data_IF_399426933032
#
_entry.id   IF_399426933032
#
_cell.length_a   1.000
_cell.length_b   1.000
_cell.length_c   1.000
_cell.angle_alpha   90.00
_cell.angle_beta   90.00
_cell.angle_gamma   90.00
#
_symmetry.space_group_name_H-M   'P 1'
#
loop_
_entity.id
_entity.type
_entity.pdbx_description
1 polymer ?
#
# COMPACT_ATOMS: atom_id res chain seq x y z
N UNK A 1 24.66 12.39 22.49
CA UNK A 1 23.43 13.59 22.19
C UNK A 1 22.50 12.93 20.68
N UNK A 2 21.49 11.78 21.17
CA UNK A 2 20.86 11.63 19.87
C UNK A 2 20.17 12.82 19.51
N UNK A 3 20.07 13.38 17.67
CA UNK A 3 19.54 14.07 17.02
C UNK A 3 17.83 13.93 17.51
N UNK A 4 17.09 14.82 17.99
CA UNK A 4 16.39 15.44 18.33
C UNK A 4 15.52 15.06 16.80
N UNK A 5 14.55 13.96 16.56
CA UNK A 5 13.62 14.12 15.21
C UNK A 5 12.77 15.12 15.42
N UNK A 6 12.49 15.72 14.11
CA UNK A 6 11.28 16.68 13.96
C UNK A 6 10.20 16.21 14.86
N UNK A 7 9.66 16.76 15.22
CA UNK A 7 8.18 16.25 15.71
C UNK A 7 7.16 16.20 14.37
N UNK A 8 6.77 14.79 14.75
CA UNK A 8 5.36 14.70 13.52
C UNK A 8 4.92 15.82 13.38
N UNK A 9 5.31 16.65 12.71
CA UNK A 9 4.13 17.84 12.13
C UNK A 9 4.16 17.77 10.12
N UNK A 10 3.54 17.14 9.71
CA UNK A 10 3.27 17.58 8.14
C UNK A 10 3.48 16.58 7.30
N UNK A 11 2.47 15.11 7.74
CA UNK A 11 1.99 15.15 6.28
C UNK A 11 0.51 15.36 6.70
N UNK A 12 0.51 16.00 5.96
CA UNK A 12 -0.97 17.17 6.05
C UNK A 12 -2.13 16.02 5.70
N UNK A 13 -2.69 15.51 7.02
CA UNK A 13 -4.14 15.17 7.12
C UNK A 13 -4.68 16.71 7.40
N UNK A 14 -5.13 17.07 6.21
CA UNK A 14 -6.19 17.88 5.96
C UNK A 14 -7.74 17.21 6.29
N UNK A 15 -7.60 17.09 7.74
CA UNK A 15 -8.68 16.62 8.34
C UNK A 15 -9.16 17.94 9.41
N UNK A 16 -9.85 18.73 8.95
CA UNK A 16 -10.03 19.95 9.49
C UNK A 16 -10.72 19.32 10.84
N UNK A 17 -10.63 20.15 11.68
CA UNK A 17 -11.00 19.18 13.36
C UNK A 17 -12.41 19.15 13.70
N UNK A 18 -12.94 19.74 12.81
CA UNK A 18 -14.83 19.24 12.55
C UNK A 18 -14.74 17.97 12.34
N UNK A 19 -13.89 17.22 12.32
CA UNK A 19 -13.89 15.71 11.59
C UNK A 19 -13.86 14.58 12.76
N UNK A 20 -13.04 14.75 13.53
CA UNK A 20 -12.68 13.96 14.95
C UNK A 20 -13.65 13.73 15.61
N UNK A 21 -13.50 12.35 15.80
CA UNK A 21 -15.10 11.66 16.59
C UNK A 21 -14.73 12.48 18.31
N UNK A 22 -15.28 12.96 18.78
CA UNK A 22 -15.34 13.20 19.91
C UNK A 22 -17.12 12.82 20.51
N UNK A 23 -16.52 12.71 22.03
CA UNK A 23 -18.48 13.04 22.34
C UNK A 23 -19.45 13.20 22.17
N UNK A 24 -19.11 14.88 21.45
CA UNK A 24 -20.27 15.75 20.93
C UNK A 24 -20.80 15.62 19.57
N UNK A 25 -20.25 14.60 18.89
CA UNK A 25 -20.85 14.26 17.54
C UNK A 25 -20.59 12.45 17.36
N UNK A 26 -20.09 11.92 18.29
CA UNK A 26 -20.79 10.95 18.35
C UNK A 26 -21.72 9.83 17.80
N UNK A 27 -22.75 10.20 18.28
CA UNK A 27 -24.26 9.65 17.84
C UNK A 27 -24.18 10.26 16.28
N UNK A 28 -24.02 11.06 15.98
CA UNK A 28 -24.22 11.52 14.32
C UNK A 28 -23.31 10.90 13.55
N UNK A 29 -21.58 10.75 13.88
CA UNK A 29 -20.76 10.24 13.01
C UNK A 29 -21.34 8.47 12.87
N UNK A 30 -21.74 7.72 14.17
CA UNK A 30 -22.60 6.51 14.23
C UNK A 30 -23.68 6.45 13.26
N UNK A 31 -24.96 7.67 13.33
CA UNK A 31 -25.66 7.24 12.37
C UNK A 31 -25.24 7.71 11.20
N UNK A 32 -24.16 8.34 10.44
CA UNK A 32 -23.70 8.62 9.08
C UNK A 32 -22.98 7.38 8.69
N UNK A 33 -22.09 6.41 9.86
CA UNK A 33 -21.76 5.58 9.37
C UNK A 33 -22.70 4.31 9.11
N UNK A 34 -23.50 3.78 9.98
CA UNK A 34 -24.12 3.07 9.61
C UNK A 34 -25.09 3.16 8.89
N UNK A 35 -25.47 3.98 7.66
CA UNK A 35 -26.17 4.33 6.56
C UNK A 35 -24.92 3.85 5.53
N UNK A 36 -23.68 3.68 5.20
CA UNK A 36 -22.73 3.13 4.27
C UNK A 36 -22.69 1.73 4.19
N UNK A 37 -22.70 1.39 3.02
CA UNK A 37 -22.24 0.34 1.89
C UNK A 37 -21.37 -0.48 1.73
N UNK A 38 -20.58 0.38 1.84
CA UNK A 38 -19.04 0.46 2.01
C UNK A 38 -18.40 0.80 2.60
N UNK A 39 -17.09 -0.05 3.36
CA UNK A 39 -16.42 0.36 4.46
C UNK A 39 -14.68 -0.53 3.96
N UNK A 40 -13.85 0.94 3.91
CA UNK A 40 -12.28 0.26 3.56
C UNK A 40 -11.69 0.85 4.41
N UNK A 41 -10.58 -0.52 4.64
CA UNK A 41 -9.48 -0.37 6.18
C UNK A 41 -8.31 -0.53 5.53
N UNK A 42 -7.58 0.73 6.07
CA UNK A 42 -6.33 0.37 5.94
C UNK A 42 -5.79 -0.99 7.20
N UNK A 43 -4.77 -1.58 6.37
CA UNK A 43 -4.10 -2.90 7.32
C UNK A 43 -3.37 -2.57 8.45
N UNK A 44 -1.68 -1.64 8.29
CA UNK A 44 -0.99 -1.88 9.59
C UNK A 44 -1.42 -0.73 10.38
N UNK A 45 -1.18 -0.91 11.86
CA UNK A 45 -1.60 0.17 12.45
C UNK A 45 -3.40 0.79 12.42
N UNK A 46 -3.88 -0.46 11.96
CA UNK A 46 -5.38 0.02 11.44
C UNK A 46 -6.27 -1.26 12.16
N UNK A 47 -5.94 -2.56 11.82
CA UNK A 47 -6.48 -3.65 12.03
C UNK A 47 -6.12 -4.49 12.75
N UNK A 48 -4.61 -4.67 12.43
CA UNK A 48 -3.45 -5.58 13.08
C UNK A 48 -1.92 -4.50 13.55
N UNK A 49 -1.65 -4.78 13.94
CA UNK A 49 -0.16 -4.42 14.23
C UNK A 49 0.79 -5.85 14.35
N UNK A 50 1.79 -6.28 13.25
CA UNK A 50 2.70 -7.54 13.07
C UNK A 50 1.55 -8.61 13.04
N UNK A 51 2.12 -9.56 13.55
CA UNK A 51 0.87 -10.68 13.76
C UNK A 51 -0.20 -10.27 15.00
N UNK A 52 -0.41 -9.25 15.85
CA UNK A 52 -1.75 -8.88 16.85
C UNK A 52 -2.42 -8.28 15.92
N UNK A 53 -3.43 -8.92 16.07
CA UNK A 53 -5.06 -8.01 16.29
C UNK A 53 -5.50 -7.27 16.72
N UNK A 54 -6.17 -6.12 16.48
CA UNK A 54 -6.36 -5.56 17.48
C UNK A 54 -8.19 -5.82 17.94
N UNK A 55 -8.48 -6.17 19.49
CA UNK A 55 -9.53 -7.09 20.36
C UNK A 55 -10.88 -6.58 19.39
N UNK A 56 -10.89 -5.69 18.67
CA UNK A 56 -12.22 -5.10 18.16
C UNK A 56 -12.58 -5.48 16.40
N UNK A 57 -11.05 -5.61 16.31
CA UNK A 57 -10.94 -5.67 14.59
C UNK A 57 -11.87 -6.52 14.07
N UNK A 58 -11.59 -8.05 14.49
CA UNK A 58 -12.08 -9.40 13.63
C UNK A 58 -13.53 -9.31 13.88
N UNK A 59 -14.75 -9.15 15.19
CA UNK A 59 -15.32 -8.96 15.20
C UNK A 59 -16.57 -8.03 14.76
N UNK A 60 -15.60 -6.50 14.76
CA UNK A 60 -16.23 -5.52 13.50
C UNK A 60 -15.86 -5.87 12.56
N UNK A 61 -15.28 -6.27 11.76
CA UNK A 61 -15.59 -7.08 10.26
C UNK A 61 -16.38 -8.20 9.99
N UNK A 62 -16.45 -9.24 10.78
CA UNK A 62 -17.23 -9.78 10.83
C UNK A 62 -19.04 -9.39 10.67
N UNK A 63 -19.11 -8.58 11.80
CA UNK A 63 -20.63 -8.17 11.80
C UNK A 63 -20.86 -7.06 10.74
N UNK A 64 -19.86 -6.19 10.24
CA UNK A 64 -20.26 -5.69 8.90
C UNK A 64 -20.26 -6.63 7.92
N UNK A 65 -19.94 -7.67 7.85
CA UNK A 65 -20.32 -8.76 6.77
C UNK A 65 -21.64 -9.51 6.88
N UNK A 66 -22.01 -9.64 7.96
CA UNK A 66 -23.25 -10.03 8.57
C UNK A 66 -24.46 -9.18 8.50
N UNK A 67 -24.16 -7.83 8.44
CA UNK A 67 -25.12 -6.86 8.24
C UNK A 67 -24.89 -6.54 6.63
N UNK A 68 -24.40 -7.24 5.82
CA UNK A 68 -24.60 -7.46 4.55
C UNK A 68 -23.79 -6.08 3.58
N UNK A 69 -22.61 -5.94 4.05
CA UNK A 69 -22.19 -4.32 4.72
C UNK A 69 -20.52 -5.00 3.42
N UNK A 70 -20.61 -4.24 2.22
CA UNK A 70 -19.15 -4.33 1.36
C UNK A 70 -18.00 -3.91 2.39
N UNK A 71 -16.80 -4.99 1.99
CA UNK A 71 -15.94 -4.54 2.94
C UNK A 71 -14.31 -4.55 1.78
N UNK A 72 -13.68 -3.14 2.08
CA UNK A 72 -12.27 -3.07 1.23
C UNK A 72 -11.09 -3.02 2.12
N UNK A 73 -10.04 -3.83 2.17
CA UNK A 73 -9.39 -4.23 2.47
C UNK A 73 -8.15 -3.03 2.01
N UNK A 74 -7.79 -1.76 2.24
CA UNK A 74 -7.13 -0.91 1.41
C UNK A 74 -5.87 -0.72 2.06
N UNK A 75 -4.39 -1.61 1.21
CA UNK A 75 -2.91 -0.94 1.68
C UNK A 75 -2.24 -0.29 0.85
N UNK A 76 -1.05 0.63 1.23
CA UNK A 76 -0.34 1.33 1.07
C UNK A 76 0.94 0.09 0.46
N UNK A 77 1.05 -0.89 1.41
CA UNK A 77 2.31 -2.11 1.41
C UNK A 77 1.93 -2.75 0.03
N UNK A 78 2.47 -2.29 -1.13
CA UNK A 78 2.70 -3.25 -1.84
C UNK A 78 4.02 -4.55 -2.21
N UNK A 79 4.49 -4.70 -0.50
CA UNK A 79 5.68 -5.38 -1.09
C UNK A 79 5.46 -7.21 -0.92
N UNK A 80 4.07 -7.20 -1.49
CA UNK A 80 3.16 -8.65 -1.07
C UNK A 80 2.49 -9.07 -2.41
N UNK A 81 2.18 -9.55 -3.45
CA UNK A 81 1.03 -9.33 -3.98
C UNK A 81 -0.62 -9.60 -3.07
N UNK A 82 -2.30 -9.63 -3.57
CA UNK A 82 -2.93 -9.56 -2.55
C UNK A 82 -3.27 -10.82 -2.55
N UNK A 83 -2.94 -12.29 -2.82
CA UNK A 83 -3.17 -13.18 -2.61
C UNK A 83 -2.20 -13.78 -1.26
N UNK A 84 -1.17 -13.37 -1.22
CA UNK A 84 -0.14 -13.23 0.01
C UNK A 84 -1.05 -12.87 1.27
N UNK A 85 -1.63 -11.45 0.82
CA UNK A 85 -2.44 -10.63 2.21
C UNK A 85 -3.91 -11.56 2.74
N UNK A 86 -4.17 -12.05 1.60
CA UNK A 86 -5.68 -12.84 2.05
C UNK A 86 -5.06 -13.96 2.89
N UNK A 87 -4.16 -14.77 2.53
CA UNK A 87 -3.58 -16.19 3.40
C UNK A 87 -3.18 -15.72 4.44
N UNK A 88 -2.53 -14.98 4.26
CA UNK A 88 -1.99 -13.97 6.17
C UNK A 88 -3.39 -13.33 7.13
N UNK A 89 -4.22 -12.38 6.21
CA UNK A 89 -5.37 -12.03 6.71
C UNK A 89 -6.15 -13.32 7.24
N UNK A 90 -6.27 -14.31 6.64
CA UNK A 90 -7.08 -15.66 7.30
C UNK A 90 -6.53 -16.07 8.56
N UNK A 91 -5.01 -16.28 8.39
CA UNK A 91 -4.60 -16.85 9.46
C UNK A 91 -4.42 -16.03 11.16
N UNK A 92 -4.73 -14.59 10.54
CA UNK A 92 -5.09 -13.70 11.50
C UNK A 92 -6.71 -13.49 12.36
N UNK A 93 -7.48 -14.41 11.86
CA UNK A 93 -9.16 -14.55 11.78
C UNK A 93 -9.84 -13.74 11.27
N UNK A 94 -9.13 -12.93 9.82
CA UNK A 94 -10.47 -11.59 9.04
C UNK A 94 -10.78 -12.34 7.75
N UNK A 95 -10.48 -13.51 7.18
CA UNK A 95 -10.88 -14.17 6.25
C UNK A 95 -11.04 -13.10 5.20
N UNK A 96 -10.49 -12.51 4.44
CA UNK A 96 -10.96 -11.94 3.35
C UNK A 96 -11.59 -13.03 1.84
N UNK A 97 -11.98 -12.28 1.33
CA UNK A 97 -11.87 -12.98 -0.03
C UNK A 97 -10.83 -12.19 -1.28
N UNK A 98 -10.56 -12.30 -2.06
CA UNK A 98 -9.60 -11.87 -3.02
C UNK A 98 -10.05 -10.39 -3.21
N UNK A 99 -11.61 -10.33 -3.84
CA UNK A 99 -11.75 -9.07 -3.97
C UNK A 99 -12.24 -8.15 -3.07
N UNK A 100 -12.19 -8.37 -1.69
CA UNK A 100 -11.49 -7.59 -0.64
C UNK A 100 -10.35 -6.98 -0.23
N UNK A 101 -9.43 -7.54 -0.84
CA UNK A 101 -8.29 -6.80 -0.83
C UNK A 101 -7.70 -5.70 -2.74
N UNK A 102 -7.11 -4.79 -1.85
CA UNK A 102 -6.57 -3.79 -2.79
C UNK A 102 -4.99 -3.37 -2.65
N UNK A 103 -4.15 -3.64 -2.94
CA UNK A 103 -2.77 -3.09 -2.62
C UNK A 103 -2.73 -1.46 -3.46
N UNK A 104 -1.57 -0.83 -2.94
CA UNK A 104 -1.00 0.32 -3.61
C UNK A 104 -0.45 -0.34 -5.40
N UNK A 105 -0.05 -1.83 -5.39
CA UNK A 105 0.45 -2.08 -6.53
C UNK A 105 -0.31 -2.48 -7.36
N UNK A 106 -1.64 -2.91 -7.17
CA UNK A 106 -2.72 -2.72 -8.20
C UNK A 106 -3.43 -2.00 -8.58
N UNK A 107 -3.32 -0.66 -7.73
CA UNK A 107 -3.87 0.69 -8.06
C UNK A 107 -2.60 0.99 -9.57
N UNK A 108 -1.45 1.17 -9.13
CA UNK A 108 -0.18 1.33 -10.05
C UNK A 108 -0.46 0.57 -11.12
N UNK A 109 -0.59 -0.49 -11.06
CA UNK A 109 -0.49 -1.47 -12.15
C UNK A 109 -1.73 -1.08 -13.27
N UNK A 110 -3.04 -1.13 -12.87
CA UNK A 110 -3.98 -0.67 -13.27
C UNK A 110 -3.65 1.48 -13.50
N UNK A 111 -3.15 1.89 -13.43
CA UNK A 111 -3.11 3.50 -13.94
C UNK A 111 -1.51 2.93 -15.21
N UNK A 112 -0.73 2.09 -14.83
CA UNK A 112 0.47 1.83 -15.71
C UNK A 112 -0.44 1.52 -16.99
N UNK A 113 -1.03 0.18 -17.15
CA UNK A 113 -1.64 -0.55 -18.08
C UNK A 113 -2.52 0.14 -18.91
N UNK A 114 -3.65 1.39 -18.21
CA UNK A 114 -4.53 2.23 -18.89
C UNK A 114 -4.41 3.38 -19.21
N UNK A 115 -3.29 4.30 -18.46
CA UNK A 115 -2.74 5.46 -18.53
C UNK A 115 -1.37 5.65 -19.02
N UNK A 116 -0.63 4.49 -19.30
CA UNK A 116 0.63 4.54 -19.50
C UNK A 116 0.89 3.66 -21.02
N UNK A 117 -0.04 3.15 -21.27
CA UNK A 117 0.25 1.64 -22.32
C UNK A 117 0.82 2.07 -22.86
N UNK A 118 2.15 0.90 -23.33
CA UNK A 118 3.00 0.41 -23.94
C UNK A 118 4.08 1.50 -23.61
N UNK A 119 4.56 1.63 -22.71
CA UNK A 119 5.62 2.63 -21.28
C UNK A 119 5.91 1.51 -20.76
N UNK A 120 7.56 1.94 -21.44
CA UNK A 120 8.86 0.83 -20.32
C UNK A 120 8.68 0.91 -18.84
N UNK A 121 9.02 0.15 -17.96
CA UNK A 121 8.83 0.34 -16.78
C UNK A 121 10.19 -0.12 -16.02
N UNK A 122 11.14 0.38 -15.91
CA UNK A 122 11.98 -0.12 -14.62
C UNK A 122 11.34 -0.07 -12.87
N UNK A 123 11.24 -1.21 -12.45
CA UNK A 123 10.80 -1.37 -11.23
C UNK A 123 11.45 -1.52 -10.10
N UNK A 124 11.39 -0.42 -8.81
CA UNK A 124 12.26 -0.61 -7.75
C UNK A 124 10.99 -1.00 -6.76
N UNK A 125 11.13 -2.76 -6.94
CA UNK A 125 10.31 -3.36 -5.55
C UNK A 125 10.82 -4.45 -5.34
N UNK A 126 9.94 -5.24 -4.98
CA UNK A 126 10.21 -6.48 -4.28
C UNK A 126 9.70 -7.88 -5.59
N UNK A 127 10.41 -9.01 -5.49
CA UNK A 127 9.70 -10.08 -6.26
C UNK A 127 8.24 -10.01 -6.66
N UNK A 128 7.84 -10.39 -5.50
CA UNK A 128 6.37 -10.41 -5.23
C UNK A 128 5.59 -9.18 -6.39
N UNK A 129 6.14 -7.74 -6.62
CA UNK A 129 5.36 -7.05 -7.10
C UNK A 129 5.82 -7.11 -8.68
N UNK A 130 7.02 -7.46 -8.86
CA UNK A 130 7.66 -7.75 -10.07
C UNK A 130 7.04 -8.86 -10.38
N UNK A 131 6.12 -9.61 -10.47
CA UNK A 131 5.35 -11.04 -10.57
C UNK A 131 4.17 -10.25 -11.16
N UNK A 132 3.65 -9.90 -10.33
CA UNK A 132 1.89 -9.09 -10.28
C UNK A 132 2.17 -8.05 -11.85
N UNK A 133 2.93 -7.11 -11.12
CA UNK A 133 3.22 -6.25 -12.53
C UNK A 133 3.30 -6.90 -14.26
N UNK A 134 4.11 -7.54 -14.38
CA UNK A 134 4.25 -8.89 -15.43
C UNK A 134 2.88 -9.23 -15.70
N UNK A 135 2.00 -10.33 -14.67
CA UNK A 135 1.15 -10.56 -14.97
C UNK A 135 -0.39 -9.41 -15.07
N UNK A 136 -0.25 -8.41 -14.69
CA UNK A 136 -1.16 -7.38 -15.13
C UNK A 136 -1.22 -6.72 -16.58
N UNK A 137 -0.01 -7.00 -16.89
CA UNK A 137 0.50 -6.88 -18.60
C UNK A 137 1.66 -5.63 -18.34
N UNK A 138 2.18 -4.85 -17.52
CA UNK A 138 3.18 -4.13 -17.64
C UNK A 138 4.41 -4.62 -18.60
N UNK A 139 5.07 -3.72 -19.05
CA UNK A 139 6.08 -3.80 -19.84
C UNK A 139 7.52 -3.66 -18.85
N UNK A 140 7.61 -4.83 -18.45
CA UNK A 140 9.42 -4.35 -17.16
C UNK A 140 10.37 -4.66 -18.02
N UNK A 141 11.32 -3.45 -17.72
CA UNK A 141 12.94 -3.58 -18.36
C UNK A 141 13.82 -4.35 -17.31
N UNK A 142 13.21 -4.84 -16.51
CA UNK A 142 14.68 -5.20 -15.75
C UNK A 142 13.73 -6.83 -15.18
N UNK A 143 14.73 -7.30 -14.37
CA UNK A 143 14.03 -8.80 -13.86
C UNK A 143 13.49 -8.80 -12.51
N UNK A 144 13.40 -9.79 -11.61
CA UNK A 144 12.93 -9.55 -10.55
C UNK A 144 13.74 -9.09 -9.23
N UNK A 145 14.98 -8.82 -9.61
CA UNK A 145 16.00 -8.97 -8.61
C UNK A 145 16.44 -6.92 -8.89
N UNK A 146 15.69 -6.52 -10.00
CA UNK A 146 15.84 -4.99 -10.70
C UNK A 146 17.12 -4.82 -11.42
N UNK A 147 17.50 -6.25 -12.13
CA UNK A 147 18.97 -5.99 -13.33
C UNK A 147 18.21 -5.88 -14.54
N UNK A 148 18.47 -4.47 -15.37
CA UNK A 148 18.23 -3.99 -16.12
C UNK A 148 18.50 -5.46 -17.37
N UNK A 149 17.58 -5.05 -18.20
CA UNK A 149 17.44 -5.87 -19.65
C UNK A 149 17.91 -5.61 -20.48
N UNK A 150 18.73 -4.62 -20.95
CA UNK A 150 19.15 -3.47 -21.89
C UNK A 150 18.43 -2.46 -22.75
N UNK A 151 16.99 -2.71 -22.60
CA UNK A 151 16.08 -1.71 -22.56
C UNK A 151 16.38 -0.17 -21.69
N UNK A 152 15.83 1.13 -22.51
CA UNK A 152 15.78 1.88 -22.00
C UNK A 152 14.51 1.99 -20.83
N UNK A 153 14.15 2.61 -19.64
CA UNK A 153 12.63 2.91 -19.02
C UNK A 153 12.26 4.02 -19.53
N UNK A 154 10.63 4.23 -19.82
CA UNK A 154 10.23 5.37 -19.78
C UNK A 154 9.82 5.94 -18.79
N UNK A 155 9.74 4.85 -17.61
CA UNK A 155 9.13 4.85 -16.30
C UNK A 155 9.53 4.43 -15.53
N UNK A 156 10.11 5.00 -14.08
CA UNK A 156 10.59 4.26 -12.75
C UNK A 156 9.50 4.31 -12.07
N UNK A 157 9.48 3.17 -11.38
CA UNK A 157 8.50 3.41 -9.98
C UNK A 157 9.01 2.55 -9.08
N UNK A 158 8.98 3.14 -8.03
CA UNK A 158 9.25 2.98 -6.80
C UNK A 158 7.93 2.53 -5.29
N UNK A 159 8.51 1.65 -5.11
CA UNK A 159 7.82 1.08 -4.12
C UNK A 159 8.53 0.14 -3.19
N UNK A 160 7.60 0.05 -1.59
CA UNK A 160 8.32 -0.51 -0.36
C UNK A 160 9.35 -1.97 -1.17
N UNK A 161 10.53 -1.84 -1.13
CA UNK A 161 11.02 -2.99 -1.55
C UNK A 161 12.22 -3.67 -0.38
N UNK A 162 11.69 -4.30 -0.01
CA UNK A 162 13.05 -5.11 1.60
C UNK A 162 13.98 -6.09 1.24
N UNK A 163 14.14 -5.74 -0.25
CA UNK A 163 15.25 -6.05 -1.33
C UNK A 163 16.26 -4.94 -1.62
N UNK A 164 15.96 -4.17 -1.09
CA UNK A 164 16.49 -2.83 -1.77
C UNK A 164 17.90 -2.86 -1.57
N UNK A 165 18.59 -2.67 -2.63
CA UNK A 165 19.88 -2.52 -3.04
C UNK A 165 20.65 -1.03 -3.69
N UNK A 166 21.71 -1.03 -3.45
CA UNK A 166 22.38 0.62 -3.93
C UNK A 166 22.21 0.81 -5.61
N UNK A 167 22.45 -0.51 -6.60
CA UNK A 167 22.25 -1.11 -7.74
C UNK A 167 21.06 0.11 -8.08
N UNK A 168 20.22 -1.36 -7.72
CA UNK A 168 18.53 -0.36 -8.40
C UNK A 168 18.57 1.01 -7.95
N UNK A 169 18.91 1.54 -6.88
CA UNK A 169 18.70 2.76 -6.74
C UNK A 169 19.79 3.86 -7.98
N UNK A 170 21.19 3.54 -8.00
CA UNK A 170 21.75 3.88 -9.26
C UNK A 170 20.79 3.73 -10.67
N UNK A 171 20.61 2.49 -10.99
CA UNK A 171 19.77 2.40 -12.23
C UNK A 171 18.51 3.16 -12.18
N UNK A 172 17.74 3.01 -11.22
CA UNK A 172 16.54 4.70 -11.41
C UNK A 172 17.02 5.71 -11.44
N UNK A 173 17.73 5.98 -10.68
CA UNK A 173 18.26 7.31 -10.95
C UNK A 173 18.73 7.43 -11.98
N UNK A 174 19.48 6.95 -12.54
CA UNK A 174 20.20 7.48 -13.96
C UNK A 174 19.19 7.27 -15.27
N UNK A 175 18.02 6.26 -15.00
CA UNK A 175 16.72 6.69 -15.86
C UNK A 175 15.77 7.65 -15.85
N UNK A 176 15.82 8.10 -14.35
CA UNK A 176 15.50 9.23 -14.11
C UNK A 176 15.46 11.08 -14.81
N UNK A 177 17.19 10.72 -14.37
CA UNK A 177 18.50 11.86 -15.52
C UNK A 177 18.16 11.96 -16.45
N UNK A 178 18.12 10.96 -17.10
CA UNK A 178 17.61 10.81 -18.81
C UNK A 178 16.35 10.69 -19.39
N UNK A 179 15.35 11.24 -18.41
CA UNK A 179 14.03 11.81 -18.75
C UNK A 179 12.75 11.14 -18.63
N UNK A 180 12.57 9.41 -17.65
CA UNK A 180 12.33 8.27 -17.10
C UNK A 180 10.80 9.35 -16.44
N UNK A 181 9.94 9.55 -16.52
CA UNK A 181 8.86 9.77 -15.68
C UNK A 181 9.18 9.38 -13.87
N UNK A 182 8.94 9.47 -12.61
CA UNK A 182 9.15 9.23 -11.86
C UNK A 182 7.53 8.86 -10.88
N UNK A 183 7.49 7.61 -10.65
CA UNK A 183 6.04 7.29 -9.51
C UNK A 183 6.20 6.51 -8.83
N UNK A 184 5.63 6.92 -7.76
CA UNK A 184 5.82 6.16 -6.30
C UNK A 184 4.23 5.42 -5.92
N UNK A 185 4.63 3.98 -5.82
CA UNK A 185 3.00 3.29 -5.68
C UNK A 185 2.39 3.97 -4.00
N UNK A 186 3.47 4.66 -3.55
CA UNK A 186 2.53 5.77 -2.00
C UNK A 186 3.43 6.80 -1.80
N UNK A 187 2.89 7.51 -0.76
CA UNK A 187 4.17 8.06 -0.41
C UNK A 187 4.89 8.58 0.97
N UNK A 188 4.22 7.35 1.76
CA UNK A 188 4.56 7.09 3.07
C UNK A 188 6.41 6.73 3.24
N UNK A 189 6.85 7.76 4.06
CA UNK A 189 8.38 7.54 4.33
C UNK A 189 8.89 6.20 5.12
N UNK A 190 8.02 5.68 5.49
CA UNK A 190 8.22 4.99 6.78
C UNK A 190 6.84 3.55 7.36
N UNK A 191 6.93 2.46 7.53
CA UNK A 191 5.94 1.78 7.58
C UNK A 191 6.11 1.43 9.54
N UNK A 192 4.93 1.33 10.05
CA UNK A 192 4.69 0.88 11.54
C UNK A 192 4.88 -0.67 11.87
N UNK A 193 5.70 -1.19 12.81
CA UNK A 193 6.12 -2.56 13.15
C UNK A 193 5.88 -2.74 14.45
N UNK A 194 5.87 -3.71 15.13
CA UNK A 194 5.81 -4.06 16.20
C UNK A 194 7.13 -3.21 17.09
N UNK A 195 8.05 -3.24 16.58
CA UNK A 195 9.78 -2.89 17.10
C UNK A 195 10.23 -1.33 16.70
N UNK A 196 8.63 -0.75 16.50
CA UNK A 196 9.21 0.77 15.66
C UNK A 196 8.62 1.02 13.91
N UNK A 197 9.66 1.93 13.60
CA UNK A 197 9.67 2.18 12.43
C UNK A 197 10.33 1.92 11.39
N UNK A 198 10.44 1.07 10.26
CA UNK A 198 10.99 1.08 9.12
C UNK A 198 10.50 1.51 8.12
N UNK A 199 11.89 2.28 6.72
CA UNK A 199 11.74 3.13 5.54
C UNK A 199 10.29 2.19 4.97
N UNK A 200 9.84 2.73 3.91
CA UNK A 200 8.58 2.71 3.45
C UNK A 200 8.91 2.44 1.96
#
# INVERSE_FOLDING_TARGET
PKPKLPSHTQAGLFIKEKHMLTEKNYDQVKSLLSKKKLYVFDMDGTIYLGNNPFDFAIDFIKKLRADGRKILIFTNNASRDPKTYVERLTKLGFAPTDDEICTSGNVTSAFLTRNRKGKKVYLIGTPALYRQFLSDGVDLVCDENGKPDGRDADIVVSSFDTGLTYEKLVVGCDFIRYGAEFLSTHPDLNCPTENGFIPD
#
